data_IF_082227335471
#
_entry.id   IF_082227335471
#
_cell.length_a   1.000
_cell.length_b   1.000
_cell.length_c   1.000
_cell.angle_alpha   90.00
_cell.angle_beta   90.00
_cell.angle_gamma   90.00
#
_symmetry.space_group_name_H-M   'P 1'
#
loop_
_entity.id
_entity.type
_entity.pdbx_description
1 polymer ?
#
# COMPACT_ATOMS: atom_id res chain seq x y z
N UNK A 1 -8.39 13.07 6.54
CA UNK A 1 -8.15 11.71 6.43
C UNK A 1 -6.82 10.74 6.64
N UNK A 2 -7.13 9.65 7.36
CA UNK A 2 -5.75 8.98 7.68
C UNK A 2 -5.87 7.47 7.24
N UNK A 3 -4.82 6.81 7.82
CA UNK A 3 -4.88 5.02 7.59
C UNK A 3 -4.17 4.91 9.22
N UNK A 4 -5.03 4.01 9.64
CA UNK A 4 -4.41 3.27 10.81
C UNK A 4 -4.51 1.58 10.67
N UNK A 5 -3.16 1.49 11.42
CA UNK A 5 -2.67 0.10 11.33
C UNK A 5 -4.06 -0.70 12.20
N UNK A 6 -4.49 -2.23 11.59
CA UNK A 6 -5.37 -3.31 12.33
C UNK A 6 -4.77 -4.27 12.93
N UNK A 7 -5.37 -4.65 13.81
CA UNK A 7 -4.57 -6.19 14.56
C UNK A 7 -3.92 -5.62 16.00
N UNK A 8 -3.68 -4.23 15.76
CA UNK A 8 -2.44 -3.72 16.62
C UNK A 8 -3.26 -3.74 18.55
N UNK A 9 -2.57 -3.74 19.25
CA UNK A 9 -3.08 -3.37 21.00
C UNK A 9 -3.16 -1.89 20.86
N UNK A 10 -2.15 -0.90 20.42
CA UNK A 10 -2.05 -0.13 20.25
C UNK A 10 -1.83 0.94 19.01
N UNK A 11 -2.64 0.99 18.46
CA UNK A 11 -2.71 1.22 16.57
C UNK A 11 -2.20 2.59 16.39
N UNK A 12 -1.36 2.42 15.15
CA UNK A 12 -0.65 3.91 14.81
C UNK A 12 -1.25 4.55 13.79
N UNK A 13 -0.84 5.68 13.11
CA UNK A 13 -2.03 6.26 12.23
C UNK A 13 -0.78 7.34 12.08
N UNK A 14 -1.08 7.74 10.25
CA UNK A 14 -0.77 8.16 9.29
C UNK A 14 -1.74 9.01 8.92
N UNK A 15 -1.63 10.64 8.63
CA UNK A 15 -2.35 11.20 7.47
C UNK A 15 -1.97 11.46 6.10
N UNK A 16 -2.90 10.87 5.51
CA UNK A 16 -2.37 10.72 3.92
C UNK A 16 -3.27 11.98 3.24
N UNK A 17 -2.82 12.64 1.91
CA UNK A 17 -3.49 13.17 1.19
C UNK A 17 -4.85 12.08 0.23
N UNK A 18 -5.85 13.01 -0.22
CA UNK A 18 -6.71 12.66 -0.98
C UNK A 18 -5.98 11.96 -2.85
N UNK A 19 -5.06 12.68 -2.91
CA UNK A 19 -4.16 11.64 -3.89
C UNK A 19 -3.86 10.45 -3.71
N UNK A 20 -2.60 10.43 -2.54
CA UNK A 20 -2.46 8.78 -2.04
C UNK A 20 -3.40 8.23 -1.96
N UNK A 21 -4.72 8.19 -1.01
CA UNK A 21 -5.54 7.23 -0.87
C UNK A 21 -6.02 6.61 -2.22
N UNK A 22 -6.46 7.52 -3.53
CA UNK A 22 -6.41 7.03 -4.82
C UNK A 22 -5.51 5.44 -5.35
N UNK A 23 -4.45 5.85 -4.88
CA UNK A 23 -2.97 4.98 -5.08
C UNK A 23 -2.63 3.68 -4.25
N UNK A 24 -3.54 3.78 -3.37
CA UNK A 24 -3.09 2.46 -2.21
C UNK A 24 -3.24 1.10 -2.84
N UNK A 25 -4.25 1.16 -3.75
CA UNK A 25 -4.49 -0.17 -4.40
C UNK A 25 -2.77 -0.85 -5.68
N UNK A 26 -2.23 0.46 -5.81
CA UNK A 26 -1.12 -0.29 -6.50
C UNK A 26 0.00 -1.13 -5.92
N UNK A 27 0.18 -0.67 -3.91
CA UNK A 27 0.86 -1.15 -3.75
C UNK A 27 0.27 -2.45 -2.55
N UNK A 28 -1.16 -2.49 -2.54
CA UNK A 28 -1.41 -3.22 -1.57
C UNK A 28 -1.87 -4.40 -2.24
N UNK A 29 -2.22 -5.62 -1.87
CA UNK A 29 -2.34 -6.96 -2.30
C UNK A 29 -3.83 -7.03 -2.60
N UNK A 30 -4.02 -7.72 -3.58
CA UNK A 30 -5.63 -8.07 -4.08
C UNK A 30 -6.16 -8.94 -2.96
N UNK A 31 -7.88 -8.00 -2.19
CA UNK A 31 -8.53 -8.40 -1.67
C UNK A 31 -8.71 -10.30 -1.23
N UNK A 32 -8.61 -10.90 -2.10
CA UNK A 32 -8.60 -12.47 -2.63
C UNK A 32 -7.41 -13.17 -2.76
N UNK A 33 -6.16 -12.43 -2.62
CA UNK A 33 -5.29 -13.32 -2.99
C UNK A 33 -5.00 -14.61 -1.67
N UNK A 34 -4.55 -15.36 -2.17
CA UNK A 34 -3.92 -16.76 -0.90
C UNK A 34 -3.48 -16.46 0.55
N UNK A 35 -3.06 -14.96 0.43
CA UNK A 35 -2.51 -15.14 1.92
C UNK A 35 -3.05 -13.60 2.38
N UNK A 36 -3.65 -13.33 1.86
CA UNK A 36 -4.74 -11.96 2.26
C UNK A 36 -5.24 -12.73 3.15
N UNK A 37 -5.32 -11.90 4.20
CA UNK A 37 -7.13 -12.31 5.33
C UNK A 37 -8.06 -11.37 4.59
N UNK A 38 -9.03 -11.98 5.41
CA UNK A 38 -10.45 -11.08 5.10
C UNK A 38 -10.59 -9.90 5.43
N UNK A 39 -10.54 -9.14 4.71
CA UNK A 39 -10.61 -7.58 4.31
C UNK A 39 -11.81 -6.73 4.79
N UNK A 40 -11.91 -5.77 5.24
CA UNK A 40 -13.17 -5.39 6.03
C UNK A 40 -13.23 -4.27 4.49
N UNK A 41 -14.60 -3.38 5.03
CA UNK A 41 -14.81 -2.23 4.01
C UNK A 41 -13.34 -1.15 4.09
N UNK A 42 -13.07 -0.36 3.28
CA UNK A 42 -11.53 0.40 3.27
C UNK A 42 -10.48 0.10 3.83
N UNK A 43 -10.40 -1.45 4.24
CA UNK A 43 -9.31 -2.60 4.75
C UNK A 43 -7.89 -2.44 3.49
N UNK A 44 -6.88 -2.68 3.39
CA UNK A 44 -5.79 -2.89 2.43
C UNK A 44 -4.90 -3.46 3.08
N UNK A 45 -4.27 -4.51 2.80
CA UNK A 45 -3.09 -5.49 2.77
C UNK A 45 -2.34 -5.25 2.04
N UNK A 46 -0.86 -5.16 2.90
CA UNK A 46 0.27 -4.70 2.00
C UNK A 46 1.07 -5.43 2.52
N UNK A 47 1.67 -6.77 1.44
CA UNK A 47 2.95 -7.30 2.21
C UNK A 47 4.06 -7.13 2.40
N UNK A 48 5.19 -7.02 3.33
CA UNK A 48 6.23 -6.49 3.47
C UNK A 48 7.00 -6.85 3.18
N UNK A 49 7.29 -8.16 2.55
CA UNK A 49 8.32 -7.91 1.89
C UNK A 49 7.91 -6.96 -0.34
N UNK A 50 7.14 -7.31 -0.41
CA UNK A 50 6.28 -6.40 -1.49
C UNK A 50 7.52 -4.97 -0.85
N UNK A 51 6.34 -4.38 -0.27
CA UNK A 51 6.85 -3.39 0.38
C UNK A 51 8.13 -2.53 0.73
N UNK A 52 9.13 -3.68 0.96
CA UNK A 52 10.61 -3.82 1.26
C UNK A 52 11.06 -3.16 0.12
N UNK A 53 10.88 -4.55 -0.79
CA UNK A 53 11.06 -4.39 -2.38
C UNK A 53 11.12 -3.05 -3.13
N UNK A 54 9.74 -2.49 -3.57
CA UNK A 54 9.56 -0.95 -4.03
C UNK A 54 10.42 -0.20 -3.34
N UNK A 55 10.57 -0.07 -2.00
CA UNK A 55 11.19 0.71 -1.45
C UNK A 55 12.63 0.99 -1.75
N UNK A 56 13.68 -0.48 -2.01
CA UNK A 56 14.63 -0.80 -2.07
C UNK A 56 14.99 -0.14 -4.07
N UNK A 57 13.58 -0.77 -4.50
CA UNK A 57 13.91 -0.45 -6.39
C UNK A 57 13.53 0.58 -6.33
N UNK A 58 13.01 1.32 -5.75
CA UNK A 58 12.20 2.75 -5.84
C UNK A 58 11.30 3.21 -7.39
N UNK A 59 10.76 2.23 -7.63
CA UNK A 59 9.88 1.54 -8.94
C UNK A 59 9.17 0.98 -8.72
N UNK A 60 7.55 0.98 -9.15
CA UNK A 60 6.40 0.09 -9.34
C UNK A 60 6.59 -0.24 -10.59
N UNK A 61 6.14 -1.67 -11.22
CA UNK A 61 5.36 -2.45 -12.52
C UNK A 61 4.10 -2.66 -12.34
N UNK A 62 3.95 -1.39 -13.72
CA UNK A 62 2.30 -1.27 -14.32
C UNK A 62 2.30 -2.11 -15.57
N UNK A 63 1.42 -2.62 -15.50
CA UNK A 63 1.14 -3.41 -16.78
C UNK A 63 0.15 -2.81 -17.33
N UNK A 64 -0.15 -2.15 -19.02
CA UNK A 64 -0.75 -1.53 -19.50
C UNK A 64 -1.97 -2.73 -19.52
N UNK A 65 -3.25 -2.00 -19.63
CA UNK A 65 -4.12 -2.56 -20.45
C UNK A 65 -4.21 -2.91 -21.35
N UNK A 66 -3.57 -1.67 -22.28
CA UNK A 66 -3.58 -1.67 -24.02
C UNK A 66 -2.71 -2.64 -24.61
N UNK A 67 -1.31 -3.08 -23.88
CA UNK A 67 -0.69 -4.13 -23.99
C UNK A 67 0.36 -4.65 -23.49
N UNK A 68 0.12 -5.49 -23.24
CA UNK A 68 -0.05 -6.90 -22.28
C UNK A 68 1.53 -7.25 -21.97
N UNK A 69 2.01 -7.09 -23.07
CA UNK A 69 3.19 -7.56 -23.53
C UNK A 69 4.36 -6.29 -22.99
N UNK A 70 3.93 -5.34 -22.41
CA UNK A 70 4.99 -4.26 -21.85
C UNK A 70 4.73 -3.94 -20.46
N UNK A 71 5.73 -4.76 -19.85
CA UNK A 71 5.83 -3.89 -18.16
C UNK A 71 6.49 -2.77 -18.21
N UNK A 72 6.05 -1.60 -17.81
CA UNK A 72 6.78 -0.23 -17.69
C UNK A 72 6.71 0.04 -16.43
N UNK A 73 8.10 0.61 -15.56
CA UNK A 73 8.60 0.42 -14.38
C UNK A 73 8.42 2.12 -14.27
N UNK A 74 7.57 2.56 -12.90
CA UNK A 74 7.09 3.62 -12.55
C UNK A 74 7.75 4.47 -11.48
N UNK A 75 8.75 5.21 -11.41
CA UNK A 75 9.24 6.00 -10.30
C UNK A 75 7.91 6.06 -9.19
N UNK A 76 8.28 5.68 -7.90
CA UNK A 76 7.21 5.96 -7.04
C UNK A 76 7.80 7.85 -6.76
N UNK A 77 6.53 8.43 -5.92
CA UNK A 77 6.32 9.66 -5.54
C UNK A 77 7.39 10.31 -4.07
N UNK A 78 7.52 10.87 -3.46
CA UNK A 78 7.86 11.41 -1.97
C UNK A 78 6.96 10.38 -1.19
N UNK A 79 5.53 11.31 -1.61
CA UNK A 79 4.69 10.53 -0.84
C UNK A 79 4.26 9.50 -1.02
N UNK A 80 4.60 8.93 -1.86
CA UNK A 80 4.50 6.85 -2.17
C UNK A 80 5.40 6.62 -1.10
N UNK A 81 6.50 7.12 -1.37
CA UNK A 81 7.42 6.28 -0.48
C UNK A 81 7.40 6.34 0.68
N UNK A 82 7.36 7.87 1.69
CA UNK A 82 7.23 8.12 2.91
C UNK A 82 5.79 7.02 3.22
N UNK A 83 4.84 6.35 2.76
CA UNK A 83 3.79 5.57 2.92
C UNK A 83 4.63 4.50 3.39
N UNK A 84 5.23 3.93 2.53
CA UNK A 84 6.07 2.68 2.06
C UNK A 84 7.34 2.24 3.33
N UNK A 85 7.78 3.86 3.71
CA UNK A 85 8.79 3.85 4.76
C UNK A 85 7.55 3.86 6.47
N UNK A 86 6.37 4.35 6.33
CA UNK A 86 6.00 4.39 7.47
C UNK A 86 5.38 3.05 7.69
N UNK A 87 4.74 1.88 6.12
CA UNK A 87 4.33 0.98 6.82
C UNK A 87 5.37 -0.36 7.27
N UNK A 88 6.81 -0.15 6.87
CA UNK A 88 8.27 -0.91 6.75
C UNK A 88 8.39 -0.93 8.10
N UNK A 89 8.83 0.51 8.52
CA UNK A 89 9.21 0.79 9.58
C UNK A 89 8.62 0.03 11.33
N UNK A 90 7.15 0.62 10.76
CA UNK A 90 6.21 -0.35 11.41
C UNK A 90 6.23 -1.55 11.77
N UNK A 91 6.31 -2.18 10.66
CA UNK A 91 5.94 -3.48 10.20
C UNK A 91 4.83 -3.93 10.00
N UNK A 92 3.86 -2.92 9.34
CA UNK A 92 2.59 -3.05 9.25
C UNK A 92 1.83 -3.35 8.02
N UNK A 93 1.04 -4.19 7.66
CA UNK A 93 0.65 -5.22 6.49
C UNK A 93 -1.22 -5.11 6.18
N UNK A 94 -1.93 -4.65 7.61
CA UNK A 94 -3.19 -4.19 7.56
C UNK A 94 -3.31 -3.06 7.97
N UNK A 95 -3.79 -2.21 7.10
CA UNK A 95 -4.35 -0.87 7.68
C UNK A 95 -5.70 -0.89 6.76
N UNK A 96 -6.22 0.12 7.83
CA UNK A 96 -7.79 0.84 7.95
C UNK A 96 -7.87 2.61 7.14
N UNK A 97 -8.09 2.93 6.17
CA UNK A 97 -9.08 3.88 5.61
C UNK A 97 -10.04 4.55 6.78
N UNK A 98 -9.72 6.01 7.30
CA UNK A 98 -10.69 6.24 8.15
C UNK A 98 -10.80 7.75 7.39
N UNK A 99 -12.05 8.33 6.90
CA UNK A 99 -12.42 9.55 6.14
C UNK A 99 -13.17 9.73 7.37
N UNK A 100 -12.29 11.12 8.06
CA UNK A 100 -12.67 12.20 8.72
C UNK A 100 -14.19 12.94 8.39
#
# INVERSE_FOLDING_TARGET
>A
MKIVSVGRPTPVSKTISHRLRSQLVYFAAPAHAQDVPPLGENEYFFRLGETQKVLEDGVIDLISPLDTANMTEVEITEEQEELLEWLAANELEHIRLELD
#
